data_IF_339041993000
#
_entry.id   IF_339041993000
#
_cell.length_a   1.000
_cell.length_b   1.000
_cell.length_c   1.000
_cell.angle_alpha   90.00
_cell.angle_beta   90.00
_cell.angle_gamma   90.00
#
_symmetry.space_group_name_H-M   'P 1'
#
loop_
_entity.id
_entity.type
_entity.pdbx_description
1 polymer ?
#
# COMPACT_ATOMS: atom_id res chain seq x y z
N UNK A 1 -51.11 21.04 20.48
CA UNK A 1 -52.65 21.62 20.11
C UNK A 1 -52.47 21.33 18.58
N UNK A 2 -53.65 20.36 18.36
CA UNK A 2 -54.68 20.40 16.72
C UNK A 2 -53.69 20.21 15.95
N UNK A 3 -53.79 19.24 14.87
CA UNK A 3 -53.96 18.94 13.18
C UNK A 3 -54.80 19.84 12.68
N UNK A 4 -54.23 20.11 10.83
CA UNK A 4 -55.14 19.61 10.09
C UNK A 4 -54.35 19.26 8.49
N UNK A 5 -55.00 18.34 8.16
CA UNK A 5 -54.60 17.79 7.00
C UNK A 5 -55.64 18.67 5.70
N UNK A 6 -55.29 18.71 4.03
CA UNK A 6 -55.99 18.31 3.25
C UNK A 6 -55.04 18.02 2.01
N UNK A 7 -55.15 16.99 1.36
CA UNK A 7 -54.99 16.58 -0.41
C UNK A 7 -56.37 16.78 -0.83
N UNK A 8 -56.24 17.08 -2.65
CA UNK A 8 -57.10 16.52 -3.47
C UNK A 8 -56.55 17.49 -5.08
N UNK A 9 -56.28 16.55 -5.64
CA UNK A 9 -56.55 15.91 -6.90
C UNK A 9 -57.89 16.27 -8.36
N UNK A 10 -56.46 15.92 -9.34
CA UNK A 10 -57.06 15.22 -10.51
C UNK A 10 -58.32 15.91 -11.66
N UNK A 11 -58.25 16.15 -12.63
CA UNK A 11 -57.98 15.09 -14.18
C UNK A 11 -57.07 15.28 -15.32
N UNK A 12 -56.39 14.39 -15.88
CA UNK A 12 -56.31 13.87 -17.43
C UNK A 12 -57.47 14.60 -18.21
N UNK A 13 -57.21 14.20 -19.56
CA UNK A 13 -56.52 14.11 -20.62
C UNK A 13 -56.84 13.98 -22.13
N UNK A 14 -56.33 12.92 -22.96
CA UNK A 14 -56.48 12.35 -24.56
C UNK A 14 -55.61 13.01 -25.93
N UNK A 15 -55.49 12.21 -26.47
CA UNK A 15 -54.13 12.17 -27.83
C UNK A 15 -55.31 13.07 -29.11
N UNK A 16 -54.42 13.68 -29.84
CA UNK A 16 -54.65 13.48 -31.38
C UNK A 16 -53.58 13.53 -31.98
N UNK A 17 -53.48 12.82 -33.77
CA UNK A 17 -52.06 12.11 -34.07
C UNK A 17 -51.02 13.26 -35.16
N UNK A 18 -50.37 12.75 -35.48
CA UNK A 18 -49.61 13.49 -36.51
C UNK A 18 -49.27 12.39 -37.75
N UNK A 19 -49.26 13.15 -39.10
CA UNK A 19 -49.40 11.97 -40.25
C UNK A 19 -48.33 13.20 -41.20
N UNK A 20 -47.09 12.77 -41.60
CA UNK A 20 -46.74 13.93 -42.70
C UNK A 20 -44.90 13.65 -43.07
N UNK A 21 -44.88 13.38 -44.16
CA UNK A 21 -43.69 12.26 -44.87
C UNK A 21 -42.69 13.15 -45.18
N UNK A 22 -41.80 12.04 -45.24
CA UNK A 22 -39.89 13.07 -45.76
C UNK A 22 -39.88 13.44 -47.64
N UNK A 23 -39.23 14.59 -47.40
CA UNK A 23 -38.63 15.12 -48.50
C UNK A 23 -36.58 15.14 -48.30
N UNK A 24 -36.12 14.09 -48.87
CA UNK A 24 -34.68 14.66 -48.68
C UNK A 24 -34.29 15.05 -49.85
N UNK A 25 -33.16 16.05 -49.92
CA UNK A 25 -32.38 16.43 -50.48
C UNK A 25 -30.99 15.78 -51.10
N UNK A 26 -30.62 15.01 -51.94
CA UNK A 26 -28.92 14.52 -52.23
C UNK A 26 -28.18 15.49 -52.19
N UNK A 27 -27.01 14.93 -51.60
CA UNK A 27 -25.57 14.60 -51.78
C UNK A 27 -24.75 15.69 -52.76
N UNK A 28 -24.11 16.34 -51.09
CA UNK A 28 -22.90 16.79 -51.33
C UNK A 28 -21.84 16.94 -50.00
N UNK A 29 -22.41 16.21 -48.96
CA UNK A 29 -21.96 16.24 -47.49
C UNK A 29 -21.05 15.01 -47.51
N UNK A 30 -21.13 13.96 -48.08
CA UNK A 30 -20.17 12.39 -47.66
C UNK A 30 -19.45 12.33 -47.87
N UNK A 31 -17.95 13.13 -48.50
CA UNK A 31 -16.83 13.60 -48.67
C UNK A 31 -15.92 14.27 -47.70
N UNK A 32 -17.04 15.68 -47.35
CA UNK A 32 -16.11 16.12 -46.23
C UNK A 32 -16.38 15.62 -45.32
N UNK A 33 -17.57 14.90 -44.56
CA UNK A 33 -17.63 13.88 -43.58
C UNK A 33 -16.55 12.87 -43.47
N UNK A 34 -16.14 12.84 -44.52
CA UNK A 34 -14.99 11.40 -44.30
C UNK A 34 -13.78 11.93 -44.23
N UNK A 35 -13.49 12.95 -44.32
CA UNK A 35 -12.25 13.50 -44.46
C UNK A 35 -12.41 13.98 -42.80
N UNK A 36 -13.04 14.77 -42.27
CA UNK A 36 -13.33 15.38 -40.87
C UNK A 36 -12.89 14.28 -40.22
N UNK A 37 -13.64 13.00 -40.45
CA UNK A 37 -13.75 11.47 -39.63
C UNK A 37 -12.06 10.97 -39.37
N UNK A 38 -11.58 11.58 -40.66
CA UNK A 38 -10.40 10.66 -40.74
C UNK A 38 -9.34 11.35 -40.24
N UNK A 39 -9.09 12.59 -40.22
CA UNK A 39 -8.38 13.84 -39.77
C UNK A 39 -8.52 13.88 -38.32
N UNK A 40 -9.56 13.93 -37.79
CA UNK A 40 -10.14 13.74 -36.15
C UNK A 40 -9.64 12.32 -35.61
N UNK A 41 -9.75 11.53 -36.56
CA UNK A 41 -9.25 10.20 -36.13
C UNK A 41 -7.50 9.87 -35.92
N UNK A 42 -6.71 10.15 -37.13
CA UNK A 42 -5.66 10.68 -36.96
C UNK A 42 -5.33 11.36 -35.74
N UNK A 43 -5.70 12.65 -35.59
CA UNK A 43 -5.24 13.26 -35.00
C UNK A 43 -5.46 12.52 -33.45
N UNK A 44 -6.49 12.07 -32.98
CA UNK A 44 -6.65 11.30 -31.63
C UNK A 44 -5.78 10.27 -31.54
N UNK A 45 -5.25 9.52 -32.75
CA UNK A 45 -4.06 8.21 -32.55
C UNK A 45 -3.08 9.18 -32.48
N UNK A 46 -2.61 10.03 -32.94
CA UNK A 46 -1.49 10.61 -32.98
C UNK A 46 -1.21 10.90 -31.74
N UNK A 47 -2.36 12.16 -31.20
CA UNK A 47 -2.21 12.05 -28.95
C UNK A 47 -2.31 11.13 -28.71
N UNK A 48 -2.75 9.75 -28.80
CA UNK A 48 -2.50 8.85 -28.11
C UNK A 48 -1.00 8.49 -28.01
N UNK A 49 -1.07 8.27 -29.29
CA UNK A 49 0.45 7.50 -29.14
C UNK A 49 1.66 8.55 -28.51
N UNK A 50 1.85 10.08 -28.75
CA UNK A 50 2.51 10.98 -28.01
C UNK A 50 2.61 10.75 -26.69
N UNK A 51 1.16 10.23 -26.13
CA UNK A 51 0.46 10.01 -24.73
C UNK A 51 1.41 9.03 -23.95
N UNK A 52 1.52 7.83 -24.87
CA UNK A 52 2.20 6.62 -24.36
C UNK A 52 3.65 6.25 -24.47
N UNK A 53 4.07 7.49 -25.31
CA UNK A 53 5.79 7.77 -25.57
C UNK A 53 5.96 8.18 -24.74
N UNK A 54 5.45 9.13 -24.34
CA UNK A 54 5.65 9.69 -23.00
C UNK A 54 5.72 9.50 -21.31
N UNK A 55 4.61 8.60 -21.02
CA UNK A 55 4.30 7.89 -20.08
C UNK A 55 5.90 6.83 -20.19
N UNK A 56 6.27 6.67 -21.41
CA UNK A 56 7.08 5.11 -21.60
C UNK A 56 8.14 5.79 -20.89
N UNK A 57 8.87 6.80 -21.80
CA UNK A 57 10.10 7.49 -21.40
C UNK A 57 10.10 7.83 -19.49
N UNK A 58 9.11 8.70 -19.30
CA UNK A 58 9.06 9.53 -18.18
C UNK A 58 9.39 7.90 -16.96
N UNK A 59 8.48 6.78 -17.21
CA UNK A 59 8.70 5.72 -16.46
C UNK A 59 10.25 5.44 -16.13
N UNK A 60 10.92 5.22 -17.73
CA UNK A 60 12.19 4.78 -17.54
C UNK A 60 13.26 5.51 -16.69
N UNK A 61 12.88 6.66 -16.85
CA UNK A 61 13.99 7.94 -16.56
C UNK A 61 13.60 7.77 -15.57
N UNK A 62 12.32 7.18 -14.61
CA UNK A 62 12.16 7.57 -12.85
C UNK A 62 12.88 5.92 -12.61
N UNK A 63 12.96 4.58 -13.19
CA UNK A 63 13.46 3.75 -12.86
C UNK A 63 14.43 3.43 -12.86
N UNK A 64 15.35 4.15 -13.93
CA UNK A 64 16.85 4.26 -13.95
C UNK A 64 17.10 5.25 -12.52
N UNK A 65 16.65 6.30 -12.22
CA UNK A 65 17.22 7.67 -11.26
C UNK A 65 17.08 6.70 -9.98
N UNK A 66 16.25 6.39 -9.51
CA UNK A 66 16.27 5.95 -8.40
C UNK A 66 15.13 4.63 -8.13
N UNK A 67 15.73 3.67 -8.52
CA UNK A 67 15.15 2.06 -8.44
C UNK A 67 14.87 1.64 -6.87
N UNK A 68 15.60 1.81 -6.16
CA UNK A 68 15.19 1.19 -4.85
C UNK A 68 13.82 2.48 -4.52
N UNK A 69 13.90 3.43 -4.63
CA UNK A 69 13.20 4.25 -4.39
C UNK A 69 11.30 4.32 -4.92
N UNK A 70 11.24 4.05 -6.38
CA UNK A 70 10.13 2.83 -7.23
C UNK A 70 10.20 1.80 -6.54
N UNK A 71 10.83 0.93 -6.08
CA UNK A 71 10.69 -0.63 -5.53
C UNK A 71 9.81 -0.50 -3.94
N UNK A 72 10.42 0.81 -3.65
CA UNK A 72 9.50 0.71 -1.93
C UNK A 72 8.04 1.21 -2.33
N UNK A 73 8.25 2.17 -3.18
CA UNK A 73 6.54 2.82 -3.65
C UNK A 73 5.78 1.50 -4.04
N UNK A 74 6.45 1.35 -4.96
CA UNK A 74 5.06 0.20 -5.77
C UNK A 74 5.35 -1.24 -4.41
N UNK A 75 5.90 -1.66 -3.42
CA UNK A 75 5.95 -2.58 -2.66
C UNK A 75 4.57 -2.24 -1.25
N UNK A 76 4.78 -1.23 -0.94
CA UNK A 76 3.84 -0.19 -0.36
C UNK A 76 2.64 -0.42 -0.93
N UNK A 77 2.27 -0.01 -2.28
CA UNK A 77 1.19 0.22 -2.81
C UNK A 77 0.64 -1.82 -2.87
N UNK A 78 1.57 -2.42 -3.39
CA UNK A 78 1.59 -4.21 -3.77
C UNK A 78 1.15 -4.32 -2.12
N UNK A 79 1.60 -4.12 -0.78
CA UNK A 79 0.88 -4.77 0.48
C UNK A 79 -0.44 -4.17 0.86
N UNK A 80 -0.74 -3.17 0.42
CA UNK A 80 -1.90 -2.26 0.45
C UNK A 80 -2.83 -3.13 -0.37
N UNK A 81 -2.73 -3.30 -1.44
CA UNK A 81 -3.69 -4.28 -2.54
C UNK A 81 -4.29 -5.24 -2.04
N UNK A 82 -3.05 -6.01 -1.32
CA UNK A 82 -3.40 -7.77 -1.24
C UNK A 82 -3.65 -7.98 0.33
N UNK A 83 -3.85 -6.50 0.94
CA UNK A 83 -4.46 -7.03 2.68
C UNK A 83 -5.91 -7.27 2.32
N UNK A 84 -7.08 -7.49 3.22
CA UNK A 84 -8.45 -7.79 3.05
C UNK A 84 -9.01 -6.34 3.14
N UNK A 85 -7.91 -5.88 4.13
CA UNK A 85 -8.53 -4.03 4.67
C UNK A 85 -8.16 -2.57 3.44
N UNK A 86 -8.05 -3.62 2.14
CA UNK A 86 -7.92 -2.57 0.90
C UNK A 86 -8.46 -1.51 0.73
N UNK A 87 -9.85 -1.32 1.49
CA UNK A 87 -10.87 -0.37 1.58
C UNK A 87 -10.44 1.12 2.01
N UNK A 88 -9.72 0.67 3.23
CA UNK A 88 -8.77 1.84 4.24
C UNK A 88 -7.59 2.10 3.84
N UNK A 89 -6.81 0.63 3.45
CA UNK A 89 -5.11 0.71 3.22
C UNK A 89 -4.96 1.56 1.80
N UNK A 90 -5.54 0.85 0.85
CA UNK A 90 -5.52 0.78 -0.78
C UNK A 90 -6.28 2.75 -1.03
N UNK A 91 -5.47 3.48 -0.32
CA UNK A 91 -5.70 5.19 -0.36
C UNK A 91 -4.35 5.61 -1.00
N UNK A 92 -4.35 6.34 -2.14
CA UNK A 92 -5.57 6.58 -3.16
C UNK A 92 -5.78 4.89 -3.99
N UNK A 93 -6.92 4.85 -4.44
CA UNK A 93 -7.14 3.53 -5.13
C UNK A 93 -6.94 3.81 -6.91
N UNK A 94 -6.44 3.02 -7.39
CA UNK A 94 -6.29 3.50 -8.94
C UNK A 94 -7.43 3.69 -9.85
N UNK A 95 -8.03 4.72 -10.51
CA UNK A 95 -9.04 4.97 -10.73
C UNK A 95 -9.41 4.11 -12.08
N UNK A 96 -8.86 3.91 -13.02
CA UNK A 96 -8.81 2.45 -14.00
C UNK A 96 -9.43 1.59 -13.58
N UNK A 97 -9.84 1.40 -12.28
CA UNK A 97 -10.23 -0.13 -11.46
C UNK A 97 -11.35 0.34 -10.85
N UNK A 98 -12.31 1.68 -11.32
CA UNK A 98 -13.74 1.47 -10.72
C UNK A 98 -14.32 1.83 -11.44
N UNK A 99 -15.26 0.75 -11.17
CA UNK A 99 -16.38 0.75 -12.80
C UNK A 99 -18.12 0.75 -11.99
N UNK A 100 -18.79 2.05 -12.13
CA UNK A 100 -19.62 1.91 -11.61
C UNK A 100 -19.73 2.69 -10.11
N UNK A 101 -18.69 3.07 -9.43
CA UNK A 101 -18.17 3.32 -8.23
C UNK A 101 -18.15 2.33 -6.99
N UNK A 102 -17.55 0.97 -8.17
CA UNK A 102 -16.97 -0.24 -7.36
C UNK A 102 -15.89 -0.36 -7.71
N UNK A 103 -14.72 -0.37 -6.72
CA UNK A 103 -13.66 -1.05 -6.52
C UNK A 103 -13.47 -2.46 -7.45
N UNK A 104 -12.83 -2.58 -8.35
CA UNK A 104 -12.61 -4.04 -8.74
C UNK A 104 -11.24 -4.54 -8.66
N UNK A 105 -11.10 -4.65 -7.17
CA UNK A 105 -10.00 -5.20 -6.75
C UNK A 105 -9.20 -6.41 -6.71
N UNK A 106 -9.88 -7.12 -7.66
CA UNK A 106 -9.85 -8.60 -8.30
C UNK A 106 -8.83 -8.38 -9.36
N UNK A 107 -9.91 -7.62 -10.49
CA UNK A 107 -8.80 -6.84 -11.79
C UNK A 107 -7.26 -6.46 -11.30
N UNK A 108 -7.51 -4.95 -10.39
CA UNK A 108 -6.09 -4.73 -9.92
C UNK A 108 -4.91 -5.76 -9.69
N UNK A 109 -5.80 -6.97 -8.36
CA UNK A 109 -4.38 -7.80 -8.28
C UNK A 109 -3.84 -8.93 -9.67
N UNK A 110 -4.87 -9.21 -10.71
CA UNK A 110 -4.16 -9.67 -11.66
C UNK A 110 -3.12 -9.41 -12.49
N UNK A 111 -3.24 -7.82 -12.21
CA UNK A 111 -2.48 -6.95 -13.21
C UNK A 111 -0.93 -6.82 -12.53
N UNK A 112 -1.19 -6.47 -10.98
CA UNK A 112 0.20 -6.69 -9.77
C UNK A 112 0.84 -7.81 -9.65
N UNK A 113 -0.20 -9.17 -10.06
CA UNK A 113 0.62 -10.50 -10.45
C UNK A 113 1.50 -10.66 -12.02
N UNK A 114 1.30 -9.85 -12.55
CA UNK A 114 1.36 -9.65 -14.12
C UNK A 114 2.95 -8.81 -14.10
N UNK A 115 2.97 -8.41 -13.00
CA UNK A 115 4.65 -6.69 -12.70
C UNK A 115 5.44 -7.45 -12.69
N UNK A 116 6.36 -7.87 -13.93
CA UNK A 116 7.59 -8.36 -13.47
C UNK A 116 8.56 -7.61 -12.66
N UNK A 117 10.02 -7.93 -12.37
CA UNK A 117 11.00 -7.32 -11.25
C UNK A 117 10.83 -5.77 -12.01
N UNK A 118 10.78 -4.75 -11.15
CA UNK A 118 11.22 -3.47 -11.80
C UNK A 118 12.76 -3.33 -12.52
N UNK A 119 13.91 -3.91 -12.30
CA UNK A 119 15.26 -4.30 -13.53
C UNK A 119 14.68 -4.68 -14.72
N UNK A 120 13.61 -5.20 -14.62
CA UNK A 120 13.12 -6.36 -15.89
C UNK A 120 12.28 -5.21 -17.02
N UNK A 121 11.53 -4.84 -16.19
CA UNK A 121 10.73 -4.01 -16.82
C UNK A 121 11.23 -2.20 -17.57
N UNK A 122 12.21 -2.36 -16.91
CA UNK A 122 13.05 -0.83 -17.30
C UNK A 122 13.48 -1.03 -18.31
N UNK A 123 14.04 -2.62 -18.61
CA UNK A 123 15.00 -2.93 -20.08
C UNK A 123 14.10 -3.41 -20.83
N UNK A 124 13.13 -3.47 -20.45
CA UNK A 124 11.52 -3.86 -21.81
C UNK A 124 10.99 -2.69 -22.37
N UNK A 125 10.84 -1.49 -21.66
CA UNK A 125 10.73 -0.08 -21.35
C UNK A 125 11.45 0.51 -22.62
N UNK A 126 13.16 -0.07 -23.66
CA UNK A 126 13.09 0.17 -24.73
C UNK A 126 12.88 -0.60 -25.83
N UNK A 127 11.63 -1.41 -26.11
CA UNK A 127 11.71 -1.95 -27.41
C UNK A 127 10.28 -1.35 -27.69
N UNK A 128 10.23 -1.55 -29.01
CA UNK A 128 9.34 -0.75 -29.80
C UNK A 128 7.60 -1.38 -29.44
N UNK A 129 7.48 -2.36 -29.14
CA UNK A 129 6.39 -2.99 -29.12
C UNK A 129 5.72 -3.44 -27.47
N UNK A 130 6.43 -2.48 -26.48
CA UNK A 130 6.53 -2.91 -25.15
C UNK A 130 4.78 -2.42 -24.56
N UNK A 131 4.33 -1.73 -25.18
CA UNK A 131 2.84 -0.71 -25.24
C UNK A 131 1.99 -2.02 -25.33
N UNK A 132 2.42 -2.78 -26.34
CA UNK A 132 1.50 -4.17 -26.66
C UNK A 132 1.35 -5.48 -25.70
N UNK A 133 2.41 -5.79 -25.33
CA UNK A 133 2.76 -6.35 -24.17
C UNK A 133 2.49 -6.15 -22.68
N UNK A 134 2.62 -4.75 -22.85
CA UNK A 134 2.82 -4.27 -20.97
C UNK A 134 2.06 -3.12 -20.84
N UNK A 135 0.87 -2.75 -21.60
CA UNK A 135 -0.12 -1.39 -21.63
C UNK A 135 -0.72 -1.71 -20.27
N UNK A 136 -1.41 -2.54 -19.73
CA UNK A 136 -1.99 -2.52 -18.22
C UNK A 136 -0.52 -2.18 -17.23
N UNK A 137 -0.34 -2.70 -17.50
CA UNK A 137 1.44 -2.96 -16.67
C UNK A 137 1.58 -1.23 -16.22
N UNK A 138 2.35 -0.72 -17.54
CA UNK A 138 2.90 0.48 -17.97
C UNK A 138 1.93 1.71 -17.31
N UNK A 139 0.07 1.66 -17.74
CA UNK A 139 -0.65 2.59 -16.93
C UNK A 139 -0.52 2.50 -15.55
N UNK A 140 -1.01 1.64 -14.55
CA UNK A 140 -0.76 1.36 -13.65
C UNK A 140 0.97 1.63 -12.95
N UNK A 141 1.56 1.28 -13.64
CA UNK A 141 3.03 1.45 -13.14
C UNK A 141 3.29 3.13 -12.77
N UNK A 142 2.93 3.65 -13.81
CA UNK A 142 2.36 5.00 -14.78
C UNK A 142 1.93 5.69 -13.26
N UNK A 143 1.14 5.48 -13.23
CA UNK A 143 -0.24 5.83 -11.83
C UNK A 143 0.40 6.11 -10.58
N UNK A 144 1.15 4.61 -10.24
CA UNK A 144 1.96 4.53 -8.84
C UNK A 144 2.95 5.68 -8.79
N UNK A 145 3.91 5.47 -9.77
CA UNK A 145 5.01 5.88 -9.49
C UNK A 145 5.30 7.57 -10.02
N UNK A 146 4.62 7.89 -10.94
CA UNK A 146 4.31 9.25 -11.45
C UNK A 146 3.24 10.03 -11.26
N UNK A 147 2.06 9.11 -11.74
CA UNK A 147 0.97 10.55 -11.00
C UNK A 147 0.61 10.70 -9.59
N UNK A 148 0.84 9.89 -9.04
CA UNK A 148 0.70 10.12 -7.34
C UNK A 148 2.47 10.65 -6.65
N UNK A 149 2.25 12.00 -7.55
CA UNK A 149 4.09 12.69 -7.90
C UNK A 149 4.13 12.84 -6.36
N UNK A 150 3.15 13.31 -5.27
CA UNK A 150 3.40 14.00 -4.19
C UNK A 150 2.97 13.45 -2.45
N UNK A 151 3.94 12.96 -1.84
CA UNK A 151 5.27 13.18 -1.16
C UNK A 151 5.98 12.66 -2.07
N UNK A 152 6.91 12.19 -2.81
CA UNK A 152 7.78 11.71 -3.50
C UNK A 152 9.01 11.21 -2.44
N UNK A 153 9.15 9.97 -2.94
CA UNK A 153 10.16 8.88 -1.98
C UNK A 153 11.84 9.52 -2.41
N UNK A 154 12.84 9.43 -1.72
CA UNK A 154 14.36 9.27 -1.93
C UNK A 154 14.67 8.45 -1.18
N UNK A 155 15.64 7.74 -2.13
CA UNK A 155 16.85 6.91 -1.27
C UNK A 155 17.81 8.14 -0.73
N UNK A 156 17.91 7.38 0.94
CA UNK A 156 19.10 8.03 1.45
C UNK A 156 20.40 7.69 0.92
N UNK A 157 21.39 8.23 0.82
CA UNK A 157 22.42 7.44 0.75
C UNK A 157 23.13 6.89 2.22
N UNK A 158 24.13 5.86 3.03
CA UNK A 158 23.79 5.21 3.69
C UNK A 158 24.86 5.72 5.24
N UNK A 159 25.87 7.01 4.48
CA UNK A 159 26.97 8.08 5.13
C UNK A 159 25.87 8.90 5.87
N UNK A 160 24.59 9.15 5.43
CA UNK A 160 23.68 10.29 6.26
C UNK A 160 22.72 9.08 6.86
N UNK A 161 23.29 8.28 7.51
CA UNK A 161 22.10 7.46 8.45
C UNK A 161 22.18 8.11 9.91
N UNK A 162 23.48 7.87 10.55
CA UNK A 162 23.73 8.74 11.47
C UNK A 162 23.11 9.77 12.10
N UNK A 163 23.14 10.53 11.02
CA UNK A 163 23.15 11.98 11.25
C UNK A 163 21.22 12.46 11.11
N UNK A 164 20.56 11.30 10.35
CA UNK A 164 19.29 11.10 10.62
C UNK A 164 18.40 10.85 11.92
N UNK A 165 19.41 9.19 11.96
CA UNK A 165 18.77 8.78 13.49
C UNK A 165 19.43 9.34 14.68
N UNK A 166 19.99 10.79 14.64
CA UNK A 166 20.41 11.32 16.30
C UNK A 166 19.53 12.35 16.16
N UNK A 167 18.65 12.31 14.97
CA UNK A 167 16.96 13.59 15.19
C UNK A 167 16.36 13.65 16.53
N UNK A 168 16.37 12.08 16.68
CA UNK A 168 15.94 11.50 18.01
C UNK A 168 16.94 10.96 19.31
N UNK A 169 16.88 12.06 20.28
CA UNK A 169 17.90 11.57 21.15
C UNK A 169 18.16 9.84 21.17
N UNK A 170 18.98 8.76 21.35
CA UNK A 170 19.18 7.71 21.37
C UNK A 170 19.34 7.19 23.02
N UNK A 171 18.32 6.84 23.67
CA UNK A 171 18.50 6.23 24.92
C UNK A 171 18.88 4.94 25.39
N UNK A 172 18.16 4.38 24.62
CA UNK A 172 18.03 2.67 24.54
C UNK A 172 18.44 1.99 22.91
N UNK A 173 19.57 1.26 23.17
CA UNK A 173 19.61 0.57 21.50
C UNK A 173 19.28 -0.38 21.11
N UNK A 174 18.39 0.40 19.73
CA UNK A 174 17.72 -0.88 18.96
C UNK A 174 18.01 -1.37 17.81
N UNK A 175 17.38 -2.40 16.90
CA UNK A 175 18.07 -2.53 15.74
C UNK A 175 17.79 -1.55 14.57
N UNK A 176 19.08 -1.38 14.31
CA UNK A 176 19.22 0.03 13.16
C UNK A 176 18.69 -0.55 11.75
N UNK A 177 17.60 0.31 10.77
CA UNK A 177 17.16 -0.10 9.80
C UNK A 177 18.26 -0.02 8.93
N UNK A 178 17.97 -1.00 7.66
CA UNK A 178 18.88 -1.32 6.89
C UNK A 178 18.85 -0.65 5.99
N UNK A 179 17.73 0.57 5.61
CA UNK A 179 17.17 1.32 4.63
C UNK A 179 16.89 2.58 5.24
N UNK A 180 17.20 3.30 4.49
CA UNK A 180 16.42 4.88 4.55
C UNK A 180 15.92 5.51 3.96
N UNK A 181 14.44 6.11 3.58
CA UNK A 181 13.90 6.74 2.71
C UNK A 181 13.55 8.35 3.13
N UNK A 182 14.09 9.55 2.54
CA UNK A 182 13.43 10.82 2.51
C UNK A 182 12.40 11.05 2.12
N UNK A 183 11.16 11.50 2.54
CA UNK A 183 9.60 11.94 2.22
C UNK A 183 9.92 13.21 2.44
N UNK A 184 9.86 13.83 1.13
CA UNK A 184 9.77 15.13 0.46
C UNK A 184 9.02 15.61 -0.37
N UNK A 185 8.34 16.45 0.11
CA UNK A 185 6.91 17.34 -0.66
C UNK A 185 7.87 18.36 -1.70
N UNK A 186 6.81 19.03 -2.80
CA UNK A 186 7.03 19.93 -3.47
C UNK A 186 7.04 21.16 -2.73
N UNK A 187 8.27 22.13 -2.85
CA UNK A 187 8.50 23.61 -2.26
C UNK A 187 7.29 24.54 -1.88
N UNK A 188 6.03 24.07 -2.95
CA UNK A 188 4.89 25.12 -3.29
C UNK A 188 3.84 24.02 -2.92
N UNK A 189 3.74 23.02 -3.16
CA UNK A 189 2.79 21.58 -2.31
C UNK A 189 2.02 22.30 -1.48
N UNK A 190 0.49 22.33 -1.47
CA UNK A 190 -0.24 22.70 -0.68
C UNK A 190 -0.55 22.29 0.99
N UNK A 191 0.15 21.07 0.91
CA UNK A 191 0.99 20.23 2.51
C UNK A 191 2.01 21.19 3.11
N UNK A 192 3.00 21.58 2.49
CA UNK A 192 4.24 21.95 2.91
C UNK A 192 3.81 23.17 3.01
N UNK A 193 2.83 24.24 2.41
CA UNK A 193 2.31 26.22 2.73
C UNK A 193 2.09 25.61 4.16
N UNK A 194 0.56 24.33 4.26
CA UNK A 194 0.02 24.49 5.52
C UNK A 194 0.78 24.29 6.91
N UNK A 195 1.74 23.08 6.39
CA UNK A 195 2.87 23.25 7.35
C UNK A 195 3.87 24.18 7.75
N UNK A 196 3.95 25.03 6.84
CA UNK A 196 4.63 26.06 7.25
C UNK A 196 3.97 27.50 7.96
N UNK A 197 2.83 27.20 7.81
CA UNK A 197 1.88 28.10 8.38
C UNK A 197 1.86 27.48 9.65
N UNK A 198 1.72 26.31 10.30
CA UNK A 198 1.05 26.00 11.34
C UNK A 198 2.74 25.72 12.51
N UNK A 199 3.54 25.62 11.82
CA UNK A 199 5.04 25.40 12.38
C UNK A 199 5.15 27.28 12.80
N UNK A 200 4.69 28.19 12.27
CA UNK A 200 5.24 29.75 12.43
C UNK A 200 4.78 30.01 14.01
N UNK A 201 6.26 30.18 14.70
CA UNK A 201 6.34 30.40 16.03
C UNK A 201 6.91 29.57 16.68
N UNK A 202 6.28 27.84 16.25
CA UNK A 202 6.80 26.75 16.99
C UNK A 202 8.26 26.19 16.87
N UNK A 203 8.80 25.63 18.02
CA UNK A 203 9.99 24.79 17.47
C UNK A 203 9.18 23.26 16.99
N UNK A 204 10.34 22.57 16.42
CA UNK A 204 9.55 21.28 16.14
C UNK A 204 10.84 20.00 16.73
N UNK A 205 10.57 18.83 17.19
CA UNK A 205 10.88 17.60 16.95
C UNK A 205 11.01 16.68 16.63
N UNK A 206 11.43 15.30 16.40
CA UNK A 206 11.23 13.89 16.08
C UNK A 206 10.54 12.74 16.69
N UNK A 207 9.92 12.08 16.57
CA UNK A 207 9.36 10.75 17.08
C UNK A 207 9.07 9.71 16.34
N UNK A 208 9.01 8.39 16.78
CA UNK A 208 8.94 7.52 15.39
C UNK A 208 7.69 7.20 15.88
N UNK A 209 6.94 6.02 14.88
CA UNK A 209 5.31 6.08 14.71
C UNK A 209 6.00 4.15 13.80
N UNK A 210 4.92 3.51 14.30
CA UNK A 210 5.53 1.84 14.15
C UNK A 210 3.81 1.90 13.43
N UNK A 211 3.72 1.28 12.31
CA UNK A 211 2.80 0.77 11.83
C UNK A 211 2.73 -0.89 11.00
N UNK A 212 1.56 -0.65 10.82
CA UNK A 212 2.16 -2.60 9.50
C UNK A 212 1.84 -1.80 8.71
N UNK A 213 2.75 -2.82 7.50
CA UNK A 213 2.83 -2.84 6.16
C UNK A 213 2.11 -1.98 5.31
N UNK A 214 0.96 -2.84 5.22
CA UNK A 214 -0.15 -2.56 4.41
C UNK A 214 -0.66 -0.98 4.29
N UNK A 215 -0.01 -0.35 5.60
CA UNK A 215 -0.86 1.10 6.08
C UNK A 215 -0.13 2.08 5.43
N UNK A 216 1.17 1.69 5.02
CA UNK A 216 1.90 2.93 4.33
C UNK A 216 2.34 3.36 2.94
N UNK A 217 1.20 3.00 2.30
CA UNK A 217 1.10 3.71 1.44
C UNK A 217 -0.57 4.85 1.54
N UNK A 218 -1.32 4.53 2.44
CA UNK A 218 -2.07 5.45 2.61
C UNK A 218 -1.21 6.16 3.23
N UNK A 219 -0.69 6.00 4.59
CA UNK A 219 0.06 7.18 5.50
C UNK A 219 0.98 7.88 4.53
N UNK A 220 1.85 7.53 3.55
CA UNK A 220 2.32 8.19 2.09
C UNK A 220 1.68 9.31 1.83
N UNK A 221 0.70 8.98 1.57
CA UNK A 221 0.30 9.82 0.25
C UNK A 221 -1.35 10.54 0.94
N UNK A 222 -1.45 10.48 2.27
CA UNK A 222 -2.77 11.11 3.14
C UNK A 222 -2.23 11.50 4.21
N UNK A 223 -0.68 11.28 4.63
CA UNK A 223 -0.17 11.39 6.53
C UNK A 223 -1.00 10.18 7.45
N UNK A 224 -0.31 10.69 8.68
CA UNK A 224 -1.11 9.90 9.25
C UNK A 224 -2.36 10.63 9.64
N UNK A 225 -3.38 9.93 9.82
CA UNK A 225 -4.91 10.21 10.10
C UNK A 225 -5.50 9.72 11.43
N UNK A 226 -5.31 11.03 12.35
CA UNK A 226 -5.87 10.59 13.61
C UNK A 226 -7.63 9.58 13.68
N UNK A 227 -8.49 10.01 12.69
CA UNK A 227 -9.41 9.08 12.50
C UNK A 227 -8.92 7.81 12.08
N UNK A 228 -8.21 7.30 11.17
CA UNK A 228 -8.05 5.95 10.87
C UNK A 228 -6.96 5.21 11.70
N UNK A 229 -6.60 6.12 12.80
CA UNK A 229 -5.73 5.22 14.00
C UNK A 229 -7.11 4.73 14.99
N UNK A 230 -6.47 3.54 15.47
CA UNK A 230 -7.53 2.76 16.49
C UNK A 230 -7.11 3.13 17.96
N UNK A 231 -8.38 3.56 18.90
CA UNK A 231 -8.38 3.83 19.96
C UNK A 231 -7.38 2.95 21.32
N UNK A 232 -6.26 3.88 21.48
CA UNK A 232 -5.49 2.85 22.82
C UNK A 232 -5.65 3.28 24.29
N UNK A 233 -4.72 2.61 24.56
CA UNK A 233 -5.12 2.86 26.43
C UNK A 233 -5.01 4.28 26.82
N UNK A 234 -4.32 5.03 25.84
CA UNK A 234 -4.31 7.02 26.40
C UNK A 234 -4.85 7.45 25.99
N UNK A 235 -5.80 7.01 25.33
CA UNK A 235 -6.94 7.84 24.73
C UNK A 235 -7.08 7.95 22.90
N UNK A 236 -7.72 8.82 22.39
CA UNK A 236 -8.07 9.07 20.90
C UNK A 236 -6.93 9.89 19.77
N UNK A 237 -5.76 8.98 19.74
CA UNK A 237 -5.34 9.97 18.88
C UNK A 237 -4.12 9.35 17.55
N UNK A 238 -2.79 9.76 17.18
CA UNK A 238 -1.43 9.54 16.60
C UNK A 238 -0.69 9.00 17.84
N UNK A 239 -0.12 8.02 18.04
CA UNK A 239 0.74 8.16 19.03
C UNK A 239 2.37 7.76 18.72
N UNK A 240 3.20 7.93 19.02
CA UNK A 240 4.02 8.13 18.69
C UNK A 240 5.25 8.01 20.09
N UNK A 241 6.34 7.74 20.12
CA UNK A 241 7.19 7.29 21.04
C UNK A 241 8.58 8.04 20.18
N UNK A 242 9.51 8.73 21.23
CA UNK A 242 11.21 9.08 21.28
C UNK A 242 11.56 7.99 21.22
N UNK A 243 11.70 6.68 21.41
CA UNK A 243 12.14 5.50 21.18
C UNK A 243 11.81 4.55 19.91
N UNK A 244 12.95 3.83 19.44
CA UNK A 244 12.73 3.44 18.06
C UNK A 244 12.09 1.84 18.48
N UNK A 245 13.05 1.56 19.38
CA UNK A 245 12.74 0.34 20.49
C UNK A 245 11.22 -0.22 20.51
N UNK A 246 10.64 0.85 21.42
CA UNK A 246 9.21 1.21 21.56
C UNK A 246 8.14 0.74 20.20
N UNK A 247 8.50 1.67 19.32
CA UNK A 247 7.81 1.16 17.70
C UNK A 247 7.91 0.43 16.76
N UNK A 248 9.31 -0.42 17.16
CA UNK A 248 9.46 -1.95 16.21
C UNK A 248 7.86 -3.19 16.55
N UNK A 249 7.82 -3.14 17.80
CA UNK A 249 6.41 -3.92 18.14
C UNK A 249 5.14 -3.61 17.20
N UNK A 250 4.90 -2.65 17.08
CA UNK A 250 4.02 -2.17 16.19
C UNK A 250 4.15 -1.70 14.60
N UNK A 251 5.20 -2.39 14.39
CA UNK A 251 5.92 -2.78 13.15
C UNK A 251 6.51 -4.14 12.35
N UNK A 252 5.51 -4.82 12.43
CA UNK A 252 5.99 -6.47 12.33
C UNK A 252 6.50 -6.39 10.83
N UNK A 253 6.76 -7.21 10.05
CA UNK A 253 7.27 -7.63 9.14
C UNK A 253 5.81 -8.10 8.32
N UNK A 254 5.55 -7.42 7.30
CA UNK A 254 4.54 -7.28 6.29
C UNK A 254 5.37 -8.00 5.13
N UNK A 255 4.46 -8.55 3.96
CA UNK A 255 4.77 -8.78 2.70
C UNK A 255 4.40 -7.98 1.83
N UNK A 256 5.41 -7.19 1.31
CA UNK A 256 5.02 -5.96 0.20
C UNK A 256 5.37 -7.10 -1.08
N UNK A 257 6.05 -6.65 -2.26
CA UNK A 257 6.25 -7.62 -2.92
C UNK A 257 6.96 -8.75 -3.41
N UNK A 258 6.67 -9.56 -4.40
CA UNK A 258 7.45 -10.20 -4.37
C UNK A 258 8.75 -10.73 -4.92
N UNK A 259 8.62 -9.64 -6.52
CA UNK A 259 9.36 -9.00 -7.77
C UNK A 259 10.23 -7.90 -7.03
N UNK A 260 10.32 -7.77 -5.33
CA UNK A 260 10.85 -6.45 -4.88
C UNK A 260 12.88 -6.57 -4.39
N UNK A 261 13.63 -5.22 -5.30
CA UNK A 261 14.71 -5.35 -4.97
C UNK A 261 15.33 -4.91 -3.09
N UNK A 262 14.06 -4.79 -2.93
CA UNK A 262 14.54 -4.70 -1.28
C UNK A 262 14.20 -5.87 -0.36
N UNK A 263 13.65 -7.07 -1.21
CA UNK A 263 12.94 -8.07 -0.66
C UNK A 263 11.64 -8.25 -0.69
N UNK A 264 11.05 -9.27 -0.48
CA UNK A 264 9.40 -9.84 -0.58
C UNK A 264 9.24 -9.37 1.15
N UNK A 265 9.81 -9.50 1.88
CA UNK A 265 9.49 -8.96 3.48
C UNK A 265 9.96 -7.71 4.12
N UNK A 266 9.17 -7.02 3.92
CA UNK A 266 9.50 -5.65 4.72
C UNK A 266 9.17 -5.12 5.67
N UNK A 267 9.45 -4.73 7.36
CA UNK A 267 9.26 -4.11 8.09
C UNK A 267 9.32 -2.71 7.79
N UNK A 268 8.60 -1.40 8.65
CA UNK A 268 8.45 0.06 7.99
C UNK A 268 8.50 0.71 9.16
N UNK A 269 9.11 1.40 9.91
CA UNK A 269 8.89 2.59 10.85
C UNK A 269 8.55 4.34 10.00
N UNK A 270 7.80 4.90 10.27
CA UNK A 270 7.59 5.99 9.83
C UNK A 270 8.79 6.86 11.21
N UNK A 271 9.49 7.99 10.73
CA UNK A 271 9.96 8.89 11.51
C UNK A 271 9.39 10.15 11.23
N UNK A 272 8.49 10.72 12.18
CA UNK A 272 7.85 12.03 11.75
C UNK A 272 8.56 13.15 12.65
N UNK A 273 8.19 14.47 11.86
CA UNK A 273 8.90 15.71 12.63
C UNK A 273 6.97 16.95 13.05
N UNK A 274 7.31 16.43 14.39
CA UNK A 274 6.33 17.02 14.93
C UNK A 274 6.06 18.49 15.36
N UNK A 275 5.13 19.57 15.39
CA UNK A 275 5.49 20.57 15.53
C UNK A 275 5.22 20.90 17.27
N UNK A 276 6.05 21.55 18.16
CA UNK A 276 5.77 21.92 19.71
C UNK A 276 4.57 22.54 20.05
N UNK A 277 3.36 22.25 20.26
CA UNK A 277 2.11 22.63 20.48
C UNK A 277 1.25 21.89 21.67
N UNK A 278 0.45 22.67 22.09
CA UNK A 278 -0.02 22.60 23.82
C UNK A 278 -0.83 21.38 23.58
N UNK A 279 -1.63 21.23 21.91
CA UNK A 279 -2.53 19.73 21.80
C UNK A 279 -1.62 18.68 21.37
N UNK A 280 -0.06 18.49 21.90
CA UNK A 280 0.44 17.18 21.51
C UNK A 280 0.57 16.95 23.47
N UNK A 281 -0.21 16.06 23.49
CA UNK A 281 0.00 14.94 24.75
C UNK A 281 1.38 14.58 25.00
N UNK A 282 2.06 14.76 26.48
CA UNK A 282 3.18 14.39 26.32
C UNK A 282 3.78 13.97 27.39
N UNK A 283 3.86 12.37 27.43
CA UNK A 283 4.34 11.69 28.54
C UNK A 283 5.73 12.16 29.38
N UNK A 284 6.62 13.14 29.08
CA UNK A 284 7.36 13.54 29.83
C UNK A 284 7.01 15.25 30.57
N UNK A 285 6.01 15.66 30.18
CA UNK A 285 5.51 16.72 31.00
C UNK A 285 5.02 16.40 32.30
N UNK A 286 5.37 17.31 32.89
CA UNK A 286 4.81 17.14 34.61
C UNK A 286 3.10 17.81 34.68
N UNK A 287 2.60 18.67 33.30
CA UNK A 287 1.47 19.01 33.61
C UNK A 287 0.40 17.99 33.03
N UNK A 288 -0.83 17.75 33.98
CA UNK A 288 -1.58 16.75 34.03
C UNK A 288 -2.39 16.92 32.85
N UNK A 289 -2.63 18.02 32.21
CA UNK A 289 -3.45 18.99 31.59
C UNK A 289 -2.34 18.01 29.87
N UNK A 290 -1.60 18.07 29.96
CA UNK A 290 -0.51 17.71 28.35
C UNK A 290 0.08 16.48 28.56
N UNK A 291 -0.51 15.67 29.98
CA UNK A 291 0.40 14.15 29.98
C UNK A 291 -0.94 13.23 29.96
N UNK A 292 -2.23 14.05 30.11
CA UNK A 292 -3.35 12.91 30.23
C UNK A 292 -4.14 13.48 28.96
N UNK A 293 -4.99 12.16 28.12
CA UNK A 293 -6.67 12.64 27.59
C UNK A 293 -7.44 12.53 28.44
N UNK A 294 -8.58 13.10 28.34
CA UNK A 294 -9.94 13.04 29.00
C UNK A 294 -10.77 11.60 28.55
N UNK A 295 -10.22 10.68 27.64
CA UNK A 295 -10.83 9.35 27.18
C UNK A 295 -9.82 8.84 27.45
N UNK A 296 -8.92 8.82 28.40
CA UNK A 296 -7.50 7.80 28.64
C UNK A 296 -8.00 7.11 29.95
N UNK A 297 -7.50 5.71 29.20
CA UNK A 297 -8.56 4.45 30.35
C UNK A 297 -6.81 4.03 31.24
N UNK A 298 -5.62 4.11 30.50
CA UNK A 298 -4.75 3.81 30.98
C UNK A 298 -3.82 5.09 32.15
N UNK A 299 -4.72 6.49 32.13
CA UNK A 299 -4.30 7.36 32.95
C UNK A 299 -3.77 8.15 32.35
N UNK A 300 -2.00 8.33 32.63
CA UNK A 300 -1.21 9.16 32.18
C UNK A 300 -0.25 8.77 31.52
N UNK A 301 0.23 9.50 30.20
CA UNK A 301 1.26 8.91 29.09
C UNK A 301 2.38 8.94 29.63
N UNK A 302 2.83 7.64 29.39
CA UNK A 302 4.51 6.77 29.90
C UNK A 302 5.18 7.84 29.35
N UNK A 303 6.78 8.20 29.70
CA UNK A 303 7.43 9.57 29.44
C UNK A 303 7.66 9.32 28.18
N UNK A 304 8.34 8.32 27.45
CA UNK A 304 8.66 8.00 25.96
C UNK A 304 7.79 8.34 24.82
N UNK A 305 6.47 8.75 25.22
CA UNK A 305 4.97 8.41 24.34
C UNK A 305 4.81 9.63 23.78
N UNK A 306 4.04 9.88 23.07
CA UNK A 306 3.38 11.13 21.94
C UNK A 306 1.76 11.05 22.17
N UNK A 307 0.99 11.67 22.17
CA UNK A 307 -0.01 11.43 21.50
C UNK A 307 -0.51 12.56 21.03
N UNK A 308 -1.35 12.91 19.55
CA UNK A 308 -1.14 13.82 18.75
C UNK A 308 -2.50 13.55 17.86
N UNK A 309 -3.48 14.53 18.40
CA UNK A 309 -4.99 14.57 18.15
C UNK A 309 -5.19 14.95 17.07
N UNK A 310 -4.26 16.45 16.15
CA UNK A 310 -4.64 16.92 15.26
C UNK A 310 -3.64 16.28 14.22
N UNK A 311 -3.94 16.19 13.14
CA UNK A 311 -2.90 15.44 12.17
C UNK A 311 -2.39 15.72 11.16
N UNK A 312 -2.74 17.58 11.32
CA UNK A 312 -2.01 18.85 10.92
C UNK A 312 -0.84 19.02 11.79
N UNK A 313 -0.37 18.74 12.76
CA UNK A 313 0.98 19.00 13.69
C UNK A 313 2.01 17.96 13.32
N UNK A 314 1.89 16.91 12.40
CA UNK A 314 2.42 15.63 12.24
C UNK A 314 2.85 16.00 10.56
N UNK A 315 4.43 15.74 10.02
CA UNK A 315 4.46 15.22 8.94
C UNK A 315 5.58 14.42 9.12
N UNK A 316 5.56 13.33 7.98
CA UNK A 316 6.61 12.00 7.31
C UNK A 316 8.00 12.66 7.06
N UNK A 317 8.84 12.22 7.88
CA UNK A 317 10.29 12.93 7.29
C UNK A 317 10.76 11.46 6.47
N UNK A 318 11.00 10.91 7.30
CA UNK A 318 11.48 9.45 7.08
C UNK A 318 10.78 8.16 7.07
N UNK A 319 11.45 7.49 6.20
CA UNK A 319 10.77 5.95 6.21
C UNK A 319 11.88 5.22 6.72
N UNK A 320 12.11 4.17 7.66
CA UNK A 320 13.09 2.96 8.22
C UNK A 320 12.37 2.11 7.88
N UNK A 321 13.03 1.29 7.03
CA UNK A 321 12.56 -0.14 6.46
C UNK A 321 13.78 -1.25 6.96
N UNK A 322 13.48 -2.17 7.62
CA UNK A 322 14.17 -3.16 7.43
C UNK A 322 13.26 -4.56 6.97
N UNK A 323 14.71 -4.72 6.17
CA UNK A 323 14.77 -5.76 5.35
C UNK A 323 15.42 -6.94 6.03
N UNK A 324 14.93 -8.38 5.66
CA UNK A 324 15.26 -9.65 5.96
C UNK A 324 16.77 -9.43 4.92
N UNK A 325 17.94 -9.77 5.57
CA UNK A 325 19.50 -9.71 4.22
C UNK A 325 18.75 -11.29 4.12
N UNK A 326 18.87 -11.75 3.24
CA UNK A 326 18.95 -12.73 2.25
C UNK A 326 20.14 -13.51 2.37
N UNK A 327 21.39 -12.49 2.62
CA UNK A 327 22.65 -12.89 3.17
C UNK A 327 22.29 -13.58 4.99
N UNK A 328 21.81 -14.28 5.26
CA UNK A 328 22.43 -14.97 6.18
C UNK A 328 21.63 -16.42 6.05
N UNK A 329 20.73 -16.83 5.30
CA UNK A 329 20.91 -17.98 5.26
C UNK A 329 21.96 -18.88 4.51
N UNK A 330 23.17 -19.44 5.51
CA UNK A 330 24.13 -20.39 5.14
C UNK A 330 22.84 -21.15 4.03
N UNK A 331 23.03 -21.11 2.54
CA UNK A 331 22.57 -21.78 1.86
C UNK A 331 23.83 -23.26 1.91
N UNK A 332 23.45 -23.97 2.72
CA UNK A 332 23.47 -25.43 1.95
C UNK A 332 22.20 -25.60 1.07
N UNK A 333 22.98 -25.55 -0.26
CA UNK A 333 22.33 -25.83 -1.59
C UNK A 333 21.33 -27.41 -1.68
N UNK A 334 20.41 -27.15 -0.65
CA UNK A 334 19.33 -28.25 -0.47
C UNK A 334 18.54 -27.87 -1.91
N UNK A 335 18.88 -28.71 -2.69
CA UNK A 335 17.72 -28.74 -4.15
C UNK A 335 17.01 -30.29 -3.90
N UNK A 336 15.56 -30.00 -3.35
CA UNK A 336 14.99 -31.39 -2.78
C UNK A 336 13.37 -30.89 -2.06
N UNK A 337 12.62 -31.78 -2.16
CA UNK A 337 11.40 -31.84 -1.18
C UNK A 337 11.51 -30.61 0.22
N UNK A 338 12.70 -30.86 0.64
CA UNK A 338 12.57 -30.04 2.05
C UNK A 338 12.73 -28.65 1.68
N UNK A 339 12.88 -28.20 0.79
CA UNK A 339 13.15 -26.39 0.33
C UNK A 339 11.43 -26.30 -0.14
N UNK A 340 10.73 -27.21 -0.59
CA UNK A 340 9.40 -26.68 -1.11
C UNK A 340 8.44 -27.05 0.15
N UNK A 341 8.66 -27.85 1.36
CA UNK A 341 8.01 -27.96 2.41
C UNK A 341 8.52 -26.86 3.15
N UNK A 342 9.54 -26.06 3.42
CA UNK A 342 9.60 -24.92 4.13
C UNK A 342 8.83 -24.00 3.21
N UNK A 343 8.60 -23.87 2.07
CA UNK A 343 8.25 -22.59 0.86
C UNK A 343 6.39 -23.05 1.60
N UNK A 344 6.06 -23.52 1.51
CA UNK A 344 4.70 -23.96 1.42
C UNK A 344 4.59 -24.68 2.93
N UNK A 345 4.76 -23.88 4.05
CA UNK A 345 3.91 -24.06 5.35
C UNK A 345 2.65 -25.05 5.44
N UNK A 346 1.30 -24.38 4.91
CA UNK A 346 0.35 -24.36 5.32
C UNK A 346 -0.22 -25.89 4.59
N UNK A 347 0.12 -26.23 2.76
CA UNK A 347 0.01 -27.47 2.37
C UNK A 347 0.74 -28.57 2.84
N UNK A 348 2.12 -28.80 3.69
CA UNK A 348 2.83 -29.07 4.60
C UNK A 348 2.14 -29.67 5.94
N UNK A 349 1.13 -28.87 6.58
CA UNK A 349 0.50 -29.15 7.74
C UNK A 349 -0.86 -30.10 6.90
N UNK A 350 -1.50 -29.63 6.11
CA UNK A 350 -2.75 -30.31 5.26
C UNK A 350 -2.28 -31.29 4.72
N UNK A 351 -1.30 -32.02 4.25
CA UNK A 351 -0.49 -33.23 3.82
C UNK A 351 -0.19 -34.15 4.94
N UNK A 352 0.32 -33.38 6.11
CA UNK A 352 0.63 -34.48 7.67
C UNK A 352 0.09 -34.55 8.34
N UNK A 353 -1.78 -33.74 8.43
CA UNK A 353 -2.93 -34.22 8.95
C UNK A 353 -3.25 -35.15 8.10
N UNK A 354 -3.48 -35.18 6.64
CA UNK A 354 -4.02 -36.11 5.58
C UNK A 354 -3.02 -37.61 6.09
N UNK A 355 -2.23 -37.68 5.77
CA UNK A 355 -0.89 -38.97 6.55
C UNK A 355 -1.42 -39.34 8.09
N UNK A 356 -1.65 -38.69 8.78
CA UNK A 356 -2.15 -38.65 10.20
C UNK A 356 -3.04 -39.52 10.31
N UNK A 357 -4.23 -39.08 9.87
CA UNK A 357 -5.79 -39.22 9.72
C UNK A 357 -5.62 -40.73 8.84
N UNK A 358 -5.20 -41.00 7.81
CA UNK A 358 -5.13 -42.39 6.63
C UNK A 358 -4.18 -42.98 7.93
N UNK A 359 -3.23 -42.96 8.33
CA UNK A 359 -2.62 -43.91 9.61
C UNK A 359 -3.62 -44.19 10.57
N UNK A 360 -4.31 -43.41 11.43
CA UNK A 360 -5.11 -43.65 12.18
C UNK A 360 -6.07 -44.65 11.81
N UNK A 361 -7.12 -44.51 10.51
CA UNK A 361 -7.91 -45.14 10.29
C UNK A 361 -7.37 -46.30 9.25
N UNK A 362 -6.06 -46.67 8.99
CA UNK A 362 -5.21 -48.08 8.82
C UNK A 362 -4.63 -48.94 10.09
N UNK A 363 -4.45 -48.39 11.43
CA UNK A 363 -4.29 -49.08 12.36
C UNK A 363 -5.64 -49.39 12.90
N UNK A 364 -6.91 -49.11 12.84
CA UNK A 364 -8.45 -49.42 13.28
C UNK A 364 -8.93 -50.88 12.56
N UNK A 365 -8.05 -50.97 10.92
CA UNK A 365 -8.96 -51.56 10.18
C UNK A 365 -8.39 -53.01 10.38
N UNK A 366 -9.34 -53.87 11.05
CA UNK A 366 -8.76 -55.66 11.55
C UNK A 366 -7.93 -56.42 9.85
N UNK A 367 -8.30 -55.74 9.15
CA UNK A 367 -7.76 -56.23 7.45
C UNK A 367 -6.40 -55.99 7.40
N UNK A 368 -5.94 -54.63 7.62
CA UNK A 368 -4.74 -54.26 7.50
C UNK A 368 -3.60 -55.05 8.87
N UNK A 369 -3.75 -54.83 10.24
CA UNK A 369 -3.35 -55.67 11.30
C UNK A 369 -3.18 -57.25 10.48
N UNK A 370 -4.06 -57.77 9.91
CA UNK A 370 -3.81 -59.43 9.31
C UNK A 370 -2.40 -59.18 8.50
N UNK A 371 -2.31 -58.51 7.46
CA UNK A 371 -1.05 -58.05 6.65
C UNK A 371 -0.15 -57.81 7.03
N UNK A 372 -0.75 -56.95 7.96
CA UNK A 372 1.34 -56.29 8.61
C UNK A 372 1.38 -57.80 9.66
N UNK A 373 0.93 -57.95 10.13
CA UNK A 373 1.31 -59.57 11.01
C UNK A 373 1.84 -60.17 10.23
N UNK A 374 1.55 -60.82 9.34
CA UNK A 374 1.82 -61.75 7.95
C UNK A 374 3.18 -60.92 7.03
N UNK A 375 3.16 -59.73 7.13
CA UNK A 375 4.75 -59.41 6.73
C UNK A 375 5.82 -59.62 7.94
N UNK A 376 5.58 -58.85 9.17
CA UNK A 376 6.05 -59.27 10.23
C UNK A 376 6.65 -60.78 10.51
N UNK A 377 5.79 -61.48 9.79
CA UNK A 377 6.21 -63.44 10.38
C UNK A 377 6.79 -63.80 9.06
N UNK A 378 7.48 -62.75 7.56
CA UNK A 378 7.50 -63.16 6.56
C UNK A 378 9.16 -62.65 6.61
N UNK A 379 9.08 -61.25 7.60
CA UNK A 379 10.62 -60.36 7.29
C UNK A 379 11.41 -61.19 8.68
N UNK A 380 10.65 -61.79 9.27
CA UNK A 380 11.94 -62.72 10.43
C UNK A 380 12.48 -62.34 11.85
N UNK A 381 11.59 -61.14 11.72
CA UNK A 381 11.45 -60.40 13.49
C UNK A 381 10.37 -61.08 14.32
N UNK A 382 10.78 -61.96 14.58
CA UNK A 382 9.96 -62.52 16.31
C UNK A 382 9.99 -61.64 17.35
#
# INVERSE_FOLDING_TARGET
MAYSDQNHEIPKGIRARQNGQYEIPEEKTAAKAGLDILHTSRIDRGITEEDVERKITSLKQLLEKDPRAADLKWSLFVAASNTYRYDSCLKPFPPMYIKNECKDIEALRRVIESVPPLPVICKELGETDVYQNYGEIIELLYWVLLRLRDPYIKSVQKECYNSILRKVPLEVPAAAPNLIFQMANAKQSTSEEKWKSNAKGHSTFYAYHGSRLENFHSIVHYGLQQNMCKRSQFGKGIYFSSELGVSLPYSPVGYGWGGSLLGSEISCIALCELINHPDIKRGDSRDNTQNTLSDSVGGRIPEKYFVVTNSDLVRIRYLLVYTQDLHTTSTTDSTGLLAWFKQHKLLTFVLGYVVLLASVGLTQNKQVEKYYRLFIQKAGFE
#
